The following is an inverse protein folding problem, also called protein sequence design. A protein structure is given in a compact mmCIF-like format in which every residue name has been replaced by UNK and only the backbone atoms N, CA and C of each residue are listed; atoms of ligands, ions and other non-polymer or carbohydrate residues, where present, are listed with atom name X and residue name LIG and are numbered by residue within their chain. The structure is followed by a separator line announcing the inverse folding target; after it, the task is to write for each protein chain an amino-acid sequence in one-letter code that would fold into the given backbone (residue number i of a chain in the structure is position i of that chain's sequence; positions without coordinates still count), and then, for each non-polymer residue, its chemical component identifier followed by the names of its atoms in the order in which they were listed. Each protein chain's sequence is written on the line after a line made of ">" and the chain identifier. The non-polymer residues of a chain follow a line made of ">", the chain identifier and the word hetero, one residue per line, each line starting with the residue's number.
data_IF_062135051176
#
_entry.id   IF_062135051176
#
_cell.length_a   1.000
_cell.length_b   1.000
_cell.length_c   1.000
_cell.angle_alpha   90.00
_cell.angle_beta   90.00
_cell.angle_gamma   90.00
#
_symmetry.space_group_name_H-M   'P 1'
#
loop_
_entity.id
_entity.type
_entity.pdbx_description
1 polymer ?
#
# COMPACT_ATOMS: atom_id res chain seq x y z
N UNK A 1 38.69 31.76 -28.31
CA UNK A 1 37.90 31.09 -26.95
C UNK A 1 36.77 30.81 -26.70
N UNK A 2 35.88 31.25 -27.53
CA UNK A 2 34.23 31.56 -28.22
C UNK A 2 34.26 29.68 -27.83
N UNK A 3 34.30 29.44 -29.21
CA UNK A 3 33.77 27.90 -29.64
C UNK A 3 34.20 26.63 -28.16
N UNK A 4 34.83 26.98 -27.44
CA UNK A 4 35.69 26.31 -25.98
C UNK A 4 34.19 26.35 -25.24
N UNK A 5 33.79 27.59 -24.87
CA UNK A 5 32.85 28.31 -23.74
C UNK A 5 31.49 27.49 -24.61
N UNK A 6 31.28 27.64 -25.80
CA UNK A 6 29.38 27.43 -26.58
C UNK A 6 29.94 25.80 -26.08
N UNK A 7 30.99 24.97 -26.39
CA UNK A 7 30.89 23.53 -26.06
C UNK A 7 30.55 23.15 -24.61
N UNK A 8 31.42 23.76 -23.64
CA UNK A 8 31.67 23.69 -22.79
C UNK A 8 30.12 23.35 -21.82
N UNK A 9 29.06 24.78 -22.33
CA UNK A 9 27.30 25.19 -22.11
C UNK A 9 26.85 24.22 -22.47
N UNK A 10 27.13 23.57 -24.06
CA UNK A 10 26.05 22.44 -24.97
C UNK A 10 26.55 20.83 -23.87
N UNK A 11 27.97 20.88 -23.13
CA UNK A 11 27.97 19.63 -22.63
C UNK A 11 27.19 19.68 -21.36
N UNK A 12 27.28 21.04 -20.50
CA UNK A 12 26.59 21.02 -19.12
C UNK A 12 24.93 20.98 -19.30
N UNK A 13 24.50 21.28 -20.54
CA UNK A 13 23.10 21.54 -20.58
C UNK A 13 22.67 19.99 -21.27
N UNK A 14 23.44 18.93 -22.04
CA UNK A 14 23.24 17.86 -22.35
C UNK A 14 23.17 16.83 -20.71
N UNK A 15 24.45 17.06 -19.92
CA UNK A 15 24.54 16.76 -18.50
C UNK A 15 23.12 16.68 -17.50
N UNK A 16 22.74 17.87 -17.47
CA UNK A 16 21.20 18.52 -16.87
C UNK A 16 20.60 17.10 -17.45
N UNK A 17 19.72 17.72 -19.18
CA UNK A 17 18.89 17.05 -19.47
C UNK A 17 19.14 15.58 -19.42
N UNK A 18 20.30 14.88 -19.51
CA UNK A 18 20.55 13.27 -18.73
C UNK A 18 19.83 13.22 -17.35
N UNK A 19 20.41 14.09 -16.35
CA UNK A 19 20.08 13.96 -15.24
C UNK A 19 18.68 14.11 -15.09
N UNK A 20 17.98 15.00 -15.67
CA UNK A 20 16.30 15.16 -15.65
C UNK A 20 15.77 13.81 -16.04
N UNK A 21 15.89 13.20 -16.92
CA UNK A 21 15.10 12.05 -17.57
C UNK A 21 15.72 11.07 -17.49
N UNK A 22 16.97 11.05 -16.15
CA UNK A 22 17.04 9.54 -15.10
C UNK A 22 15.86 9.67 -13.87
N UNK A 23 15.23 10.65 -13.51
CA UNK A 23 14.18 11.02 -12.38
C UNK A 23 13.15 10.82 -13.13
N UNK A 24 12.58 9.53 -12.86
CA UNK A 24 10.94 8.98 -13.21
C UNK A 24 10.28 9.30 -12.02
N UNK A 25 9.36 10.10 -12.47
CA UNK A 25 8.31 10.73 -11.12
C UNK A 25 7.26 9.59 -10.71
N UNK A 26 7.66 8.85 -9.24
CA UNK A 26 6.84 7.52 -8.99
C UNK A 26 5.78 8.60 -8.34
N UNK A 27 5.09 9.61 -8.44
CA UNK A 27 4.11 10.06 -7.87
C UNK A 27 3.04 9.18 -7.20
N UNK A 28 2.90 8.67 -8.70
CA UNK A 28 1.14 7.69 -8.18
C UNK A 28 1.98 6.63 -7.59
N UNK A 29 2.72 5.99 -7.76
CA UNK A 29 2.72 4.59 -6.52
C UNK A 29 3.70 4.86 -5.12
N UNK A 30 3.44 6.08 -4.84
CA UNK A 30 4.25 6.50 -3.84
C UNK A 30 2.54 6.78 -3.00
N UNK A 31 1.70 7.69 -3.67
CA UNK A 31 -0.15 7.73 -3.67
C UNK A 31 -0.60 6.41 -3.06
N UNK A 32 -0.23 5.22 -4.13
CA UNK A 32 -1.09 4.25 -4.21
C UNK A 32 -0.27 3.29 -2.75
N UNK A 33 0.98 3.51 -2.34
CA UNK A 33 1.50 3.23 -1.02
C UNK A 33 1.16 3.86 0.22
N UNK A 34 0.96 5.10 0.39
CA UNK A 34 0.55 5.70 1.31
C UNK A 34 -1.04 5.66 1.68
N UNK A 35 -1.61 4.92 0.67
CA UNK A 35 -3.27 4.51 0.91
C UNK A 35 -3.15 3.03 1.45
N UNK A 36 -1.93 2.36 0.90
CA UNK A 36 -1.80 1.08 1.22
C UNK A 36 -1.94 0.55 2.66
N UNK A 37 -0.81 1.63 3.41
CA UNK A 37 -0.51 2.06 4.77
C UNK A 37 -1.93 2.16 5.43
N UNK A 38 -2.51 3.49 5.11
CA UNK A 38 -3.89 4.20 5.87
C UNK A 38 -4.72 2.70 5.72
N UNK A 39 -5.06 2.08 4.84
CA UNK A 39 -6.10 1.10 4.49
C UNK A 39 -5.99 -0.24 5.55
N UNK A 40 -4.55 -0.75 5.89
CA UNK A 40 -3.98 -1.82 5.53
C UNK A 40 -2.90 -2.40 6.91
N UNK A 41 -2.88 -1.32 7.49
CA UNK A 41 -1.30 -1.38 7.66
C UNK A 41 -1.25 -0.80 9.53
N UNK A 42 -1.37 -1.64 10.54
CA UNK A 42 -1.43 -1.18 11.55
C UNK A 42 -0.38 -2.05 13.15
N UNK A 43 0.77 -1.52 13.00
CA UNK A 43 2.33 -2.62 13.91
C UNK A 43 1.63 -2.51 15.26
N UNK A 44 1.15 -1.81 15.82
CA UNK A 44 1.14 -1.27 17.55
C UNK A 44 0.26 -1.98 18.14
N UNK A 45 -0.41 -2.89 16.94
CA UNK A 45 -1.30 -3.36 17.93
C UNK A 45 -2.02 -5.30 17.94
N UNK A 46 -2.73 -5.36 18.59
CA UNK A 46 -2.75 -6.92 18.46
C UNK A 46 -4.32 -7.10 17.72
N UNK A 47 -4.82 -6.00 17.92
CA UNK A 47 -6.30 -5.83 17.41
C UNK A 47 -7.42 -7.19 17.43
N UNK A 48 -8.42 -7.23 16.57
CA UNK A 48 -8.61 -8.89 17.58
C UNK A 48 -10.52 -8.97 17.42
N UNK A 49 -10.91 -7.34 18.35
CA UNK A 49 -12.30 -7.10 18.93
C UNK A 49 -13.07 -6.27 17.93
N UNK A 50 -14.17 -6.51 17.97
CA UNK A 50 -15.37 -5.56 17.54
C UNK A 50 -14.70 -3.76 17.19
N UNK A 51 -14.88 -3.76 18.61
CA UNK A 51 -14.38 -2.41 18.79
C UNK A 51 -12.92 -1.63 17.93
N UNK A 52 -11.98 -1.88 18.22
CA UNK A 52 -11.14 -2.09 16.77
C UNK A 52 -10.62 -1.50 15.66
N UNK A 53 -11.80 -3.21 15.25
CA UNK A 53 -12.65 -2.32 13.66
C UNK A 53 -13.10 -1.24 13.79
N UNK A 54 -14.52 -1.21 14.57
CA UNK A 54 -15.21 -0.39 14.66
C UNK A 54 -14.26 1.71 14.74
N UNK A 55 -13.49 1.46 15.47
CA UNK A 55 -12.25 2.90 15.67
C UNK A 55 -12.03 2.99 14.41
N UNK A 56 -10.84 1.59 13.95
CA UNK A 56 -10.06 2.20 12.64
C UNK A 56 -10.75 2.09 11.67
N UNK A 57 -11.85 1.43 11.42
CA UNK A 57 -12.45 1.77 9.98
C UNK A 57 -13.05 3.37 10.10
N UNK A 58 -13.21 4.03 10.99
CA UNK A 58 -13.46 5.19 11.09
C UNK A 58 -12.12 6.47 11.10
N UNK A 59 -11.31 5.95 12.03
CA UNK A 59 -10.00 6.55 12.12
C UNK A 59 -9.14 6.10 10.84
N UNK A 60 -9.13 5.62 9.98
CA UNK A 60 -8.93 5.36 8.64
C UNK A 60 -9.77 6.15 7.56
N UNK A 61 -10.99 7.22 7.09
CA UNK A 61 -11.42 7.09 6.63
C UNK A 61 -12.45 6.42 5.64
N UNK A 62 -12.32 4.87 6.14
CA UNK A 62 -13.31 3.82 5.38
C UNK A 62 -14.68 3.84 5.46
N UNK A 63 -15.17 5.05 6.65
CA UNK A 63 -16.66 4.80 6.97
C UNK A 63 -17.09 6.36 6.09
N UNK A 64 -16.76 7.34 6.00
CA UNK A 64 -16.80 8.42 5.67
C UNK A 64 -18.65 8.81 4.87
N UNK A 65 -18.57 8.14 3.50
CA UNK A 65 -19.60 7.91 2.76
C UNK A 65 -20.01 6.66 2.73
N UNK A 66 -19.73 5.91 2.81
CA UNK A 66 -20.10 4.31 2.77
C UNK A 66 -19.25 3.44 3.76
N UNK A 67 -20.30 2.62 4.40
CA UNK A 67 -19.43 1.43 4.95
C UNK A 67 -18.40 0.73 3.86
N UNK A 68 -17.55 0.71 3.94
CA UNK A 68 -16.20 -0.44 3.35
C UNK A 68 -16.97 -1.74 3.84
N UNK A 69 -17.45 -2.90 2.97
CA UNK A 69 -17.74 -3.89 3.38
C UNK A 69 -17.23 -4.93 4.19
N UNK A 70 -15.42 -5.09 4.13
CA UNK A 70 -14.39 -5.75 4.45
C UNK A 70 -13.63 -5.33 3.94
N UNK A 71 -12.27 -5.44 5.55
CA UNK A 71 -10.61 -4.75 5.28
C UNK A 71 -10.13 -5.58 5.94
N UNK A 72 -8.81 -5.81 5.83
CA UNK A 72 -7.84 -6.20 6.71
C UNK A 72 -7.06 -5.37 7.35
N UNK A 73 -6.52 -5.29 8.13
CA UNK A 73 -5.49 -4.31 8.77
C UNK A 73 -4.23 -5.86 9.20
N UNK A 74 -2.93 -5.21 8.61
CA UNK A 74 -1.76 -5.94 9.00
C UNK A 74 -0.93 -5.64 10.38
N UNK A 75 -0.58 -6.79 11.03
CA UNK A 75 -0.27 -6.48 12.57
C UNK A 75 1.31 -6.92 12.22
N UNK A 76 1.86 -5.99 11.67
CA UNK A 76 3.40 -6.39 11.19
C UNK A 76 4.35 -5.08 11.16
N UNK A 77 5.48 -5.05 11.28
CA UNK A 77 6.28 -4.05 10.91
C UNK A 77 6.14 -3.75 9.40
N UNK A 78 6.40 -2.69 8.99
CA UNK A 78 6.66 -1.79 7.76
C UNK A 78 7.41 -2.70 7.27
N UNK A 79 9.11 -3.19 7.61
CA UNK A 79 10.35 -3.59 6.91
C UNK A 79 9.72 -5.30 6.64
N UNK A 80 8.78 -5.90 7.42
CA UNK A 80 8.33 -7.18 7.15
C UNK A 80 7.13 -7.03 6.00
N UNK A 81 6.28 -6.02 5.92
CA UNK A 81 5.45 -6.03 4.80
C UNK A 81 6.03 -5.84 3.68
N UNK A 82 7.25 -4.64 3.43
CA UNK A 82 7.64 -4.58 2.16
C UNK A 82 8.37 -6.10 1.63
N UNK A 83 9.20 -6.83 2.62
CA UNK A 83 9.74 -8.25 2.48
C UNK A 83 8.90 -9.02 1.66
N UNK A 84 7.40 -9.05 2.02
CA UNK A 84 6.65 -9.90 1.09
C UNK A 84 6.82 -9.42 -0.91
N UNK A 85 6.94 -8.38 -0.83
CA UNK A 85 7.43 -7.76 -2.18
C UNK A 85 8.38 -8.42 -2.78
N UNK A 86 9.39 -8.97 -1.90
CA UNK A 86 10.26 -9.73 -2.78
C UNK A 86 10.58 -11.52 -2.46
N UNK A 87 9.46 -11.89 -2.22
CA UNK A 87 8.97 -13.44 -3.08
C UNK A 87 8.18 -13.89 -4.03
N UNK A 88 8.20 -14.51 -4.27
CA UNK A 88 8.08 -15.30 -5.46
C UNK A 88 6.83 -14.62 -6.45
N UNK A 89 6.81 -14.05 -7.54
CA UNK A 89 5.74 -13.84 -8.47
C UNK A 89 4.18 -14.23 -8.74
N UNK A 90 3.33 -14.17 -7.95
CA UNK A 90 2.20 -14.66 -8.17
C UNK A 90 1.13 -13.93 -9.05
N UNK A 91 -0.01 -15.15 -9.65
CA UNK A 91 -1.31 -14.41 -10.13
C UNK A 91 -2.30 -13.88 -9.27
N UNK A 92 -2.57 -12.37 -9.70
CA UNK A 92 -3.67 -11.31 -8.84
C UNK A 92 -4.97 -11.82 -9.20
N UNK A 93 -5.74 -11.35 -8.63
CA UNK A 93 -7.11 -11.93 -8.65
C UNK A 93 -7.41 -10.94 -10.37
N UNK A 94 -7.06 -9.98 -10.52
CA UNK A 94 -7.11 -9.09 -11.85
C UNK A 94 -6.17 -9.90 -13.19
N UNK A 95 -5.93 -10.65 -12.19
CA UNK A 95 -4.89 -11.98 -13.48
C UNK A 95 -3.39 -10.58 -13.51
N UNK A 96 -2.68 -9.81 -13.37
CA UNK A 96 -1.52 -9.46 -13.35
C UNK A 96 -0.21 -10.31 -12.35
N UNK A 97 0.34 -10.51 -12.38
CA UNK A 97 1.84 -11.14 -12.36
C UNK A 97 2.76 -10.51 -11.08
N UNK A 98 2.15 -9.67 -10.33
CA UNK A 98 2.78 -8.67 -9.38
C UNK A 98 2.27 -8.82 -8.24
N UNK A 99 1.54 -10.18 -7.65
CA UNK A 99 1.50 -10.37 -6.63
C UNK A 99 2.53 -11.22 -5.48
N UNK A 100 2.38 -11.09 -4.51
CA UNK A 100 3.06 -11.74 -3.48
C UNK A 100 2.45 -12.31 -2.65
N UNK A 101 3.14 -13.32 -2.33
CA UNK A 101 2.24 -13.73 -0.69
C UNK A 101 3.31 -13.91 0.70
N UNK A 102 2.57 -14.08 1.75
CA UNK A 102 3.35 -13.57 3.08
C UNK A 102 2.14 -14.45 4.09
N UNK A 103 2.89 -15.12 5.06
CA UNK A 103 2.04 -15.07 6.78
C UNK A 103 2.45 -14.42 7.65
N UNK A 104 1.12 -13.38 7.81
CA UNK A 104 1.25 -12.28 8.50
C UNK A 104 0.15 -12.31 9.69
N UNK A 105 0.22 -11.31 11.04
CA UNK A 105 -0.86 -11.08 11.83
C UNK A 105 -1.91 -10.93 11.31
N UNK A 106 -2.95 -10.41 11.85
CA UNK A 106 -4.35 -9.69 10.93
C UNK A 106 -5.01 -9.66 11.93
N UNK A 107 -5.92 -8.64 11.56
CA UNK A 107 -7.87 -8.51 12.02
C UNK A 107 -8.10 -8.38 10.70
N UNK A 108 -9.39 -9.21 10.01
CA UNK A 108 -10.39 -8.99 9.22
C UNK A 108 -11.58 -8.30 9.86
N UNK A 109 -12.00 -7.29 9.51
CA UNK A 109 -13.12 -6.33 9.50
C UNK A 109 -13.99 -6.52 8.76
N UNK A 110 -15.29 -7.18 8.96
CA UNK A 110 -16.14 -7.09 7.55
C UNK A 110 -17.32 -6.57 8.28
N UNK A 111 -18.25 -6.08 7.93
CA UNK A 111 -19.69 -5.04 8.45
C UNK A 111 -20.25 -6.25 8.46
N UNK A 112 -21.11 -5.59 9.42
CA UNK A 112 -22.68 -6.36 9.92
C UNK A 112 -23.61 -6.49 8.95
N UNK A 113 -24.03 -5.48 7.96
CA UNK A 113 -24.93 -5.59 7.38
C UNK A 113 -25.93 -4.55 7.24
N UNK A 114 -25.90 -4.12 8.59
CA UNK A 114 -27.33 -3.71 9.27
C UNK A 114 -26.61 -1.72 9.11
N UNK A 115 -25.52 -1.58 9.32
CA UNK A 115 -25.23 -0.38 9.82
C UNK A 115 -25.05 0.91 8.67
N UNK A 116 -24.85 1.82 8.66
CA UNK A 116 -24.66 3.19 7.75
C UNK A 116 -23.84 4.08 7.94
N UNK A 117 -23.34 4.49 6.84
CA UNK A 117 -22.32 6.02 7.18
C UNK A 117 -22.75 6.87 7.86
N UNK A 118 -22.24 7.60 9.09
CA UNK A 118 -20.99 7.28 8.96
C UNK A 118 -20.88 6.04 10.81
N UNK A 119 -21.76 5.81 10.88
CA UNK A 119 -21.95 4.85 12.20
C UNK A 119 -21.92 3.52 11.64
N UNK A 120 -20.72 3.32 11.09
CA UNK A 120 -20.72 1.75 11.10
C UNK A 120 -20.36 1.11 11.65
N UNK A 121 -20.40 -0.68 11.74
CA UNK A 121 -20.17 -1.61 12.99
C UNK A 121 -20.11 -2.78 12.12
N UNK A 122 -19.01 -3.55 13.08
CA UNK A 122 -17.86 -4.67 12.57
C UNK A 122 -17.86 -5.43 13.29
N UNK A 123 -18.08 -6.56 12.42
CA UNK A 123 -17.21 -7.79 13.46
C UNK A 123 -15.24 -8.06 12.86
N UNK A 124 -14.79 -8.34 14.33
CA UNK A 124 -13.47 -8.65 14.09
C UNK A 124 -13.03 -9.99 14.15
N UNK A 125 -12.39 -10.49 13.30
CA UNK A 125 -11.43 -11.53 13.52
C UNK A 125 -10.27 -11.25 13.21
N UNK A 126 -9.73 -11.96 14.88
CA UNK A 126 -8.25 -11.86 14.70
C UNK A 126 -7.14 -13.15 14.15
N UNK A 127 -6.41 -12.99 13.10
CA UNK A 127 -5.93 -14.53 12.98
C UNK A 127 -4.23 -14.47 12.65
N UNK A 128 -3.33 -15.23 12.35
CA UNK A 128 -2.50 -15.11 11.30
C UNK A 128 -2.78 -16.02 10.38
N UNK A 129 -2.33 -15.41 9.04
CA UNK A 129 -3.00 -16.19 7.98
C UNK A 129 -2.10 -15.66 6.82
N UNK A 130 -2.28 -16.73 5.67
CA UNK A 130 -1.69 -16.39 4.39
C UNK A 130 -1.90 -14.95 3.74
N UNK A 131 -1.68 -14.27 3.34
CA UNK A 131 -2.13 -12.50 2.72
C UNK A 131 -1.64 -13.11 1.43
N UNK A 132 -2.21 -11.75 0.68
CA UNK A 132 -1.41 -11.92 -1.00
C UNK A 132 -1.75 -10.46 -1.14
N UNK A 133 -0.40 -9.82 -1.43
CA UNK A 133 -0.51 -8.22 -1.52
C UNK A 133 0.06 -7.73 -3.23
N UNK A 134 -0.31 -7.02 -4.03
CA UNK A 134 0.46 -6.35 -5.26
C UNK A 134 1.44 -5.47 -4.93
N UNK A 135 2.49 -5.72 -5.54
CA UNK A 135 3.53 -5.06 -5.17
C UNK A 135 3.99 -3.90 -6.82
N UNK A 136 4.17 -2.73 -6.63
CA UNK A 136 4.86 -1.85 -7.84
C UNK A 136 6.03 -1.02 -7.78
N UNK A 137 6.95 -1.33 -8.79
CA UNK A 137 7.79 -0.02 -8.90
C UNK A 137 9.11 -0.08 -8.53
N UNK A 138 10.13 0.75 -8.09
CA UNK A 138 11.33 0.06 -8.18
C UNK A 138 11.90 1.06 -6.82
N UNK A 139 12.20 0.91 -5.75
CA UNK A 139 12.31 -0.36 -5.41
C UNK A 139 10.71 -0.82 -5.38
N UNK A 140 10.11 -2.20 -5.44
CA UNK A 140 9.11 -2.55 -4.95
C UNK A 140 8.42 -2.42 -3.42
N UNK A 141 7.26 -1.53 -4.04
CA UNK A 141 6.19 -1.60 -2.28
C UNK A 141 4.88 -2.05 -2.99
N UNK A 142 3.95 -2.16 -1.70
CA UNK A 142 3.19 -2.92 -1.61
C UNK A 142 2.02 -1.91 -1.98
N UNK A 143 1.11 -1.56 -3.48
CA UNK A 143 0.23 -0.88 -3.14
C UNK A 143 -1.13 -1.13 -3.61
N UNK A 144 -1.72 -2.73 -2.87
CA UNK A 144 -3.05 -3.09 -3.04
C UNK A 144 -2.75 -4.21 -2.31
N UNK A 145 -4.14 -4.84 -1.59
CA UNK A 145 -4.19 -6.17 -0.78
C UNK A 145 -5.30 -7.18 -1.74
N UNK A 146 -4.79 -7.92 -1.97
CA UNK A 146 -5.81 -9.02 -3.02
C UNK A 146 -6.42 -9.62 -2.45
N UNK A 147 -6.21 -10.29 -1.20
CA UNK A 147 -6.57 -11.32 -0.69
C UNK A 147 -6.15 -11.50 1.32
#
# INVERSE_FOLDING_TARGET
>A
MALQRTHSLLLLLLLTLLGLGLVQPSYGQDRMYQRFLRQHVDPLETGGNDNYCNLMMQRRRMTLHRCKSFNTFIHEDIWSIRSICSTENIQCKNGKMNCHEGVVKVTDCKETGSSRAPNCRYRAMASTRRVVVACEGNPEVPVHFDK
#
